data_IF_087153682202
#
_entry.id   IF_087153682202
#
_cell.length_a   1.000
_cell.length_b   1.000
_cell.length_c   1.000
_cell.angle_alpha   90.00
_cell.angle_beta   90.00
_cell.angle_gamma   90.00
#
_symmetry.space_group_name_H-M   'P 1'
#
loop_
_entity.id
_entity.type
_entity.pdbx_description
1 polymer ?
#
# COMPACT_ATOMS: atom_id res chain seq x y z
N UNK A 1 -3.66 -7.65 -9.89
CA UNK A 1 -3.84 -8.48 -9.50
C UNK A 1 -4.26 -9.55 -9.00
N UNK A 2 -3.63 -10.88 -8.76
CA UNK A 2 -4.70 -12.24 -8.96
C UNK A 2 -4.81 -12.73 -7.44
N UNK A 3 -5.96 -11.76 -7.30
CA UNK A 3 -6.88 -12.18 -5.98
C UNK A 3 -8.02 -12.94 -6.72
N UNK A 4 -7.84 -14.27 -6.52
CA UNK A 4 -8.90 -14.55 -6.78
C UNK A 4 -10.60 -14.87 -6.83
N UNK A 5 -10.78 -13.61 -5.43
CA UNK A 5 -11.63 -13.05 -5.17
C UNK A 5 -11.35 -11.92 -4.01
N UNK A 6 -11.75 -11.16 -4.26
CA UNK A 6 -10.89 -9.84 -3.08
C UNK A 6 -12.00 -8.67 -3.63
N UNK A 7 -11.89 -7.73 -2.67
CA UNK A 7 -12.89 -6.00 -2.76
C UNK A 7 -11.60 -5.25 -3.05
N UNK A 8 -11.59 -4.83 -4.18
CA UNK A 8 -10.87 -3.56 -4.24
C UNK A 8 -11.59 -2.20 -3.54
N UNK A 9 -10.49 -1.68 -2.70
CA UNK A 9 -10.75 -0.35 -2.15
C UNK A 9 -9.71 0.71 -3.25
N UNK A 10 -10.02 1.84 -3.41
CA UNK A 10 -9.58 2.84 -3.69
C UNK A 10 -9.78 4.35 -3.07
N UNK A 11 -8.95 5.03 -2.83
CA UNK A 11 -9.53 6.48 -2.26
C UNK A 11 -8.59 7.46 -3.29
N UNK A 12 -9.09 8.39 -3.76
CA UNK A 12 -8.61 9.20 -4.84
C UNK A 12 -9.06 10.82 -4.09
N UNK A 13 -7.88 11.41 -3.80
CA UNK A 13 -8.42 12.62 -3.41
C UNK A 13 -7.93 13.90 -5.04
N UNK A 14 -8.19 15.29 -4.87
CA UNK A 14 -7.40 16.05 -5.73
C UNK A 14 -6.16 17.12 -5.07
N UNK A 15 -6.27 16.81 -4.22
CA UNK A 15 -5.19 18.01 -3.29
C UNK A 15 -3.97 17.72 -3.49
N UNK A 16 -2.80 18.49 -2.77
CA UNK A 16 -1.61 18.92 -3.69
C UNK A 16 -0.81 17.77 -4.05
N UNK A 17 -1.04 16.45 -3.87
CA UNK A 17 -0.37 15.66 -4.25
C UNK A 17 1.39 15.41 -2.87
N UNK A 18 1.59 14.61 -3.37
CA UNK A 18 2.46 13.66 -2.57
C UNK A 18 3.86 13.67 -3.25
N UNK A 19 5.28 14.80 -3.08
CA UNK A 19 6.42 14.48 -3.58
C UNK A 19 6.82 13.05 -3.81
N UNK A 20 7.55 12.77 -5.11
CA UNK A 20 8.36 11.39 -5.05
C UNK A 20 9.21 11.51 -3.53
N UNK A 21 9.92 12.02 -2.96
CA UNK A 21 10.91 11.67 -1.67
C UNK A 21 10.10 11.79 -0.84
N UNK A 22 8.88 12.03 -0.86
CA UNK A 22 8.43 11.88 0.33
C UNK A 22 7.89 10.64 0.80
N UNK A 23 6.88 9.85 -0.75
CA UNK A 23 6.19 8.81 -0.93
C UNK A 23 6.69 7.41 -0.16
N UNK A 24 8.27 7.08 0.20
CA UNK A 24 8.55 6.06 1.42
C UNK A 24 8.26 6.36 2.71
N UNK A 25 8.55 7.51 2.78
CA UNK A 25 8.05 7.84 4.61
C UNK A 25 6.55 7.97 4.96
N UNK A 26 5.36 8.24 4.12
CA UNK A 26 4.06 8.77 4.62
C UNK A 26 4.05 7.61 5.35
N UNK A 27 4.02 6.40 6.09
CA UNK A 27 3.57 5.78 6.54
C UNK A 27 4.45 5.03 7.88
N UNK A 28 5.54 5.90 7.77
CA UNK A 28 6.23 6.00 9.20
C UNK A 28 5.38 7.13 10.33
N UNK A 29 5.21 6.62 11.41
CA UNK A 29 4.98 7.05 12.89
C UNK A 29 5.44 8.64 12.72
N UNK A 30 4.15 9.43 12.99
CA UNK A 30 4.51 11.15 12.98
C UNK A 30 4.98 11.65 12.27
N UNK A 31 5.09 10.94 10.95
CA UNK A 31 5.80 11.56 9.50
C UNK A 31 5.08 12.90 9.24
N UNK A 32 4.99 14.05 9.03
CA UNK A 32 4.30 14.82 8.59
C UNK A 32 5.45 15.54 7.04
N UNK A 33 4.62 15.81 5.39
CA UNK A 33 5.70 15.99 4.72
C UNK A 33 5.93 17.67 4.84
N UNK A 34 6.82 18.32 4.53
CA UNK A 34 6.94 19.59 4.80
C UNK A 34 6.01 20.83 4.58
N UNK A 35 5.40 20.91 3.62
CA UNK A 35 3.65 21.71 3.40
C UNK A 35 2.87 21.30 4.64
N UNK A 36 3.11 19.95 5.25
CA UNK A 36 1.99 19.82 6.42
C UNK A 36 2.44 20.54 7.70
N UNK A 37 2.73 21.20 7.54
CA UNK A 37 3.66 21.62 8.96
C UNK A 37 3.11 23.06 9.50
N UNK A 38 1.93 23.62 8.29
CA UNK A 38 1.66 25.13 8.02
C UNK A 38 0.06 25.49 8.61
N UNK A 39 -0.42 24.18 8.43
CA UNK A 39 -1.83 23.49 8.93
C UNK A 39 -2.04 23.90 9.90
N UNK A 40 -2.34 24.30 10.80
CA UNK A 40 -3.23 25.11 12.38
C UNK A 40 -3.89 23.62 12.87
N UNK A 41 -4.61 22.65 11.77
CA UNK A 41 -5.55 21.70 12.23
C UNK A 41 -4.65 20.50 12.18
N UNK A 42 -3.57 20.12 11.78
CA UNK A 42 -3.01 19.13 11.41
C UNK A 42 -3.19 17.59 12.76
N UNK A 43 -3.36 16.67 11.95
CA UNK A 43 -3.27 15.46 13.04
C UNK A 43 -2.00 15.01 13.10
N UNK A 44 -1.79 13.78 14.21
CA UNK A 44 -0.77 13.44 14.25
C UNK A 44 0.61 12.60 13.81
N UNK A 45 0.01 12.53 12.89
CA UNK A 45 0.60 11.65 11.57
C UNK A 45 0.48 9.85 11.63
N UNK A 46 -0.57 9.69 12.96
CA UNK A 46 -0.54 8.39 12.90
C UNK A 46 -1.53 7.61 11.68
N UNK A 47 -2.18 8.23 11.37
CA UNK A 47 -3.23 7.54 10.07
C UNK A 47 -2.65 6.43 9.59
N UNK A 48 -1.86 7.11 8.42
CA UNK A 48 -1.45 6.02 7.10
C UNK A 48 -0.69 5.22 8.07
N UNK A 49 0.28 5.52 9.13
CA UNK A 49 1.20 4.26 10.01
C UNK A 49 0.01 2.89 10.47
N UNK A 50 -1.14 3.45 10.91
CA UNK A 50 -2.42 2.76 11.09
C UNK A 50 -2.74 1.65 10.45
N UNK A 51 -3.16 2.63 8.94
CA UNK A 51 -3.32 1.68 8.07
C UNK A 51 -2.38 1.13 7.26
N UNK A 52 -1.09 1.12 7.24
CA UNK A 52 -0.36 0.14 6.75
C UNK A 52 -0.48 -0.92 8.01
N UNK A 53 -0.23 -0.76 9.27
CA UNK A 53 -0.45 -2.06 9.78
C UNK A 53 -1.36 -3.32 10.18
N UNK A 54 -2.52 -2.08 10.21
CA UNK A 54 -3.89 -2.54 9.93
C UNK A 54 -3.86 -3.98 8.29
N UNK A 55 -3.30 -3.45 7.28
CA UNK A 55 -3.51 -4.13 6.16
C UNK A 55 -2.37 -5.03 5.79
N UNK A 56 -0.98 -4.92 6.36
CA UNK A 56 -0.26 -5.90 6.71
C UNK A 56 -0.83 -7.31 7.80
N UNK A 57 -1.25 -6.72 8.82
CA UNK A 57 -2.02 -7.91 9.75
C UNK A 57 -2.93 -8.66 8.82
N UNK A 58 -3.54 -8.33 7.70
CA UNK A 58 -4.09 -9.20 6.92
C UNK A 58 -3.56 -9.86 5.80
N UNK A 59 -2.03 -9.32 5.59
CA UNK A 59 -1.38 -9.83 5.00
C UNK A 59 -1.82 -8.73 2.87
N UNK A 60 -1.79 -7.65 3.04
CA UNK A 60 -2.36 -6.80 2.20
C UNK A 60 -1.49 -5.19 2.15
N UNK A 61 -1.22 -5.60 0.69
CA UNK A 61 -0.05 -4.22 0.36
C UNK A 61 -1.09 -3.58 -0.19
N UNK A 62 -0.84 -1.99 0.96
CA UNK A 62 -1.09 -1.00 0.08
C UNK A 62 0.18 -0.01 -1.11
N UNK A 63 -0.94 0.08 -2.05
CA UNK A 63 -0.18 0.77 -3.71
C UNK A 63 -0.78 2.75 -3.34
N UNK A 64 0.44 3.41 -3.54
CA UNK A 64 -0.05 4.76 -3.68
C UNK A 64 0.72 5.08 -4.90
N UNK A 65 0.12 5.98 -5.22
CA UNK A 65 -0.09 6.66 -6.80
C UNK A 65 -0.03 7.98 -6.25
N UNK A 66 1.21 9.14 -6.37
CA UNK A 66 0.35 10.48 -6.49
C UNK A 66 1.37 11.61 -7.41
N UNK A 67 0.64 12.58 -7.78
CA UNK A 67 1.20 13.47 -8.40
C UNK A 67 1.10 15.11 -7.94
N UNK A 68 2.06 15.67 -7.91
CA UNK A 68 2.25 17.16 -7.31
C UNK A 68 1.20 17.92 -7.87
N UNK A 69 0.61 18.72 -7.46
CA UNK A 69 -0.56 19.33 -8.20
C UNK A 69 -1.86 18.76 -8.60
N UNK A 70 -1.46 17.15 -8.74
CA UNK A 70 -2.96 16.61 -9.50
C UNK A 70 -3.78 15.85 -7.67
N UNK A 71 -3.27 15.35 -7.38
CA UNK A 71 -3.69 14.49 -5.90
C UNK A 71 -3.24 13.81 -5.77
N UNK A 72 -3.61 12.34 -4.68
CA UNK A 72 -3.10 11.07 -4.62
C UNK A 72 -4.14 9.95 -5.13
N UNK A 73 -3.77 8.66 -5.00
CA UNK A 73 -4.66 7.80 -4.82
C UNK A 73 -3.97 6.46 -4.07
N UNK A 74 -4.83 5.97 -3.10
CA UNK A 74 -4.24 4.89 -2.39
C UNK A 74 -5.03 3.80 -2.95
N UNK A 75 -4.51 2.68 -2.95
CA UNK A 75 -5.21 1.32 -3.42
C UNK A 75 -5.08 -0.24 -2.84
N UNK A 76 -5.91 -0.54 -2.60
CA UNK A 76 -5.65 -1.99 -1.94
C UNK A 76 -6.63 -3.14 -1.99
N UNK A 77 -6.34 -4.29 -2.00
CA UNK A 77 -7.02 -5.41 -2.04
C UNK A 77 -7.22 -5.81 -1.43
N UNK A 78 -9.07 -6.28 -0.82
CA UNK A 78 -8.91 -6.99 1.19
C UNK A 78 -9.50 -8.68 0.24
N UNK A 79 -8.91 -9.45 0.64
CA UNK A 79 -9.38 -10.76 0.00
C UNK A 79 -10.75 -10.85 1.15
N UNK A 80 -11.45 -11.38 0.13
CA UNK A 80 -12.79 -12.22 0.75
C UNK A 80 -12.59 -13.21 2.11
N UNK A 81 -11.78 -13.99 2.11
CA UNK A 81 -11.70 -14.48 3.00
C UNK A 81 -10.40 -14.98 3.84
N UNK A 82 -10.16 -14.21 4.74
CA UNK A 82 -8.13 -14.51 5.59
C UNK A 82 -7.79 -15.51 5.29
N UNK A 83 -6.75 -15.61 4.04
CA UNK A 83 -6.16 -16.61 3.92
C UNK A 83 -5.07 -17.25 5.06
N UNK A 84 -5.87 -18.82 5.55
CA UNK A 84 -4.83 -19.17 6.85
C UNK A 84 -3.68 -19.60 6.62
N UNK A 85 -3.22 -19.25 5.86
CA UNK A 85 -1.46 -20.02 5.51
C UNK A 85 -1.09 -18.64 4.79
N UNK A 86 -1.11 -17.29 4.77
CA UNK A 86 -0.38 -16.46 4.56
C UNK A 86 0.90 -16.23 5.01
N UNK A 87 0.76 -16.82 6.38
CA UNK A 87 1.66 -16.60 7.41
C UNK A 87 2.42 -18.01 7.39
N UNK A 88 2.41 -18.76 6.59
CA UNK A 88 2.76 -20.40 6.48
C UNK A 88 3.93 -20.21 5.78
N UNK A 89 5.05 -20.44 6.04
CA UNK A 89 6.11 -20.83 5.71
C UNK A 89 6.32 -21.74 4.39
N UNK A 90 5.71 -22.35 3.99
CA UNK A 90 5.26 -22.96 2.72
C UNK A 90 4.67 -21.97 1.52
N UNK A 91 4.05 -21.30 1.94
CA UNK A 91 3.40 -20.48 0.92
C UNK A 91 4.26 -19.60 0.06
N UNK A 92 5.29 -19.18 0.63
CA UNK A 92 6.37 -18.13 0.79
C UNK A 92 7.11 -18.60 -1.23
N UNK A 93 7.57 -20.05 -0.58
CA UNK A 93 8.52 -20.99 -1.30
C UNK A 93 8.15 -21.07 -3.03
N UNK A 94 6.63 -20.87 -2.90
CA UNK A 94 5.69 -21.60 -4.63
C UNK A 94 5.73 -20.01 -5.38
N UNK A 95 5.63 -19.00 -4.74
CA UNK A 95 5.42 -17.84 -6.03
C UNK A 95 6.96 -17.46 -6.14
N UNK A 96 8.11 -17.79 -5.99
CA UNK A 96 9.57 -17.57 -6.33
C UNK A 96 10.00 -18.48 -7.18
N UNK A 97 8.92 -19.62 -7.65
CA UNK A 97 9.56 -21.23 -8.37
C UNK A 97 8.43 -20.58 -9.19
N UNK A 98 7.78 -20.44 -9.90
CA UNK A 98 6.67 -19.59 -10.98
C UNK A 98 7.48 -18.63 -11.66
N UNK A 99 8.43 -17.69 -11.33
CA UNK A 99 9.07 -16.43 -11.98
C UNK A 99 9.99 -17.30 -12.77
N UNK A 100 10.78 -18.17 -12.79
CA UNK A 100 12.03 -18.87 -13.02
C UNK A 100 11.60 -20.38 -14.40
N UNK A 101 9.87 -20.44 -14.48
CA UNK A 101 10.24 -21.02 -15.76
C UNK A 101 9.56 -20.54 -16.66
N UNK A 102 9.34 -19.58 -17.13
CA UNK A 102 8.95 -18.66 -18.17
C UNK A 102 9.80 -17.77 -19.67
N UNK A 103 11.01 -18.47 -19.27
CA UNK A 103 11.67 -17.98 -20.33
C UNK A 103 12.46 -19.19 -20.83
N UNK A 104 11.85 -20.25 -22.18
CA UNK A 104 12.35 -20.94 -22.83
C UNK A 104 11.52 -21.65 -24.05
N UNK A 105 11.11 -20.96 -24.95
CA UNK A 105 11.06 -21.52 -26.36
C UNK A 105 10.62 -20.45 -27.69
N UNK A 106 11.59 -20.14 -28.16
CA UNK A 106 11.72 -20.00 -29.22
C UNK A 106 10.85 -21.36 -30.89
#
# INVERSE_FOLDING_TARGET
>A
YPVRAGVVVEVTDTGEGIRPEDVPHIFEQFYRGEKSRSRATGGSGLGLAIVKAILEAHGVQIRVESTVGQGTRFAFVLPQRPDPYASHPLVRQRDEGRAARGEGRS
#
